data_IF_243644739816
#
_entry.id   IF_243644739816
#
_cell.length_a   1.000
_cell.length_b   1.000
_cell.length_c   1.000
_cell.angle_alpha   90.00
_cell.angle_beta   90.00
_cell.angle_gamma   90.00
#
_symmetry.space_group_name_H-M   'P 1'
#
loop_
_entity.id
_entity.type
_entity.pdbx_description
1 polymer ?
#
# COMPACT_ATOMS: atom_id res chain seq x y z
N UNK A 1 -16.95 -16.60 16.49
CA UNK A 1 -16.60 -16.56 15.14
C UNK A 1 -15.12 -16.17 15.55
N UNK A 2 -13.79 -16.91 15.02
CA UNK A 2 -12.32 -16.78 14.89
C UNK A 2 -12.36 -15.46 13.91
N UNK A 3 -11.82 -14.42 14.06
CA UNK A 3 -11.69 -13.65 12.96
C UNK A 3 -10.07 -14.30 12.11
N UNK A 4 -9.99 -14.09 10.95
CA UNK A 4 -8.43 -14.66 10.53
C UNK A 4 -7.75 -12.85 10.57
N UNK A 5 -6.37 -13.18 11.22
CA UNK A 5 -5.66 -11.70 11.34
C UNK A 5 -4.29 -12.01 11.05
N UNK A 6 -3.64 -13.03 10.13
CA UNK A 6 -2.89 -13.69 9.42
C UNK A 6 -3.13 -14.22 8.27
N UNK A 7 -2.70 -13.75 7.04
CA UNK A 7 -2.86 -14.61 5.77
C UNK A 7 -1.61 -14.43 5.02
N UNK A 8 -0.67 -15.46 5.04
CA UNK A 8 0.65 -15.54 4.40
C UNK A 8 0.34 -16.28 3.22
N UNK A 9 0.60 -15.99 1.90
CA UNK A 9 -0.08 -16.40 0.78
C UNK A 9 1.81 -16.68 -0.15
N UNK A 10 2.10 -18.24 -0.24
CA UNK A 10 3.11 -18.34 -0.75
C UNK A 10 2.84 -19.35 -2.13
N UNK A 11 4.17 -18.64 -3.19
CA UNK A 11 3.96 -19.59 -4.46
C UNK A 11 2.57 -19.31 -5.13
N UNK A 12 1.49 -20.16 -5.71
CA UNK A 12 0.41 -19.96 -6.45
C UNK A 12 0.07 -18.97 -5.58
N UNK A 13 -0.67 -17.77 -6.03
CA UNK A 13 -1.51 -16.78 -5.20
C UNK A 13 -2.73 -16.25 -6.33
N UNK A 14 -4.35 -15.78 -5.70
CA UNK A 14 -5.29 -15.66 -6.79
C UNK A 14 -4.77 -14.58 -7.18
N UNK A 15 -5.40 -14.18 -8.49
CA UNK A 15 -5.30 -12.78 -9.56
C UNK A 15 -5.78 -11.51 -8.45
N UNK A 16 -4.40 -10.38 -8.99
CA UNK A 16 -5.38 -9.44 -8.28
C UNK A 16 -6.82 -8.97 -7.92
N UNK A 17 -7.53 -9.23 -8.98
CA UNK A 17 -9.42 -8.79 -8.56
C UNK A 17 -10.14 -10.56 -7.44
N UNK A 18 -9.30 -10.97 -7.33
CA UNK A 18 -9.66 -12.49 -6.45
C UNK A 18 -9.04 -12.29 -5.07
N UNK A 19 -7.82 -11.42 -5.13
CA UNK A 19 -7.41 -11.52 -4.04
C UNK A 19 -7.99 -10.33 -3.37
N UNK A 20 -8.23 -9.17 -3.81
CA UNK A 20 -9.07 -7.97 -3.43
C UNK A 20 -10.69 -8.75 -2.84
N UNK A 21 -10.96 -9.08 -3.73
CA UNK A 21 -11.98 -10.04 -3.24
C UNK A 21 -12.36 -10.73 -1.84
N UNK A 22 -11.29 -11.52 -1.45
CA UNK A 22 -11.39 -12.16 -0.29
C UNK A 22 -10.41 -11.49 0.96
N UNK A 23 -9.91 -10.41 0.86
CA UNK A 23 -9.44 -9.22 1.31
C UNK A 23 -10.40 -8.63 1.76
N UNK A 24 -11.73 -7.79 0.99
CA UNK A 24 -12.47 -7.64 1.84
C UNK A 24 -13.66 -8.05 2.80
N UNK A 25 -13.40 -9.02 2.43
CA UNK A 25 -14.65 -10.68 3.61
C UNK A 25 -13.70 -10.31 5.18
N UNK A 26 -11.98 -10.03 4.95
CA UNK A 26 -11.19 -10.62 6.18
C UNK A 26 -10.72 -9.22 6.76
N UNK A 27 -12.13 -8.40 7.84
CA UNK A 27 -11.47 -7.02 7.74
C UNK A 27 -10.66 -7.10 9.22
N UNK A 28 -10.59 -8.43 9.64
CA UNK A 28 -10.07 -8.35 10.97
C UNK A 28 -8.42 -8.20 10.28
N UNK A 29 -8.17 -8.27 9.27
CA UNK A 29 -6.73 -8.86 8.98
C UNK A 29 -5.15 -8.12 9.20
N UNK A 30 -4.43 -7.82 10.03
CA UNK A 30 -3.48 -7.19 10.22
C UNK A 30 -2.48 -7.74 9.77
N UNK A 31 -1.99 -8.92 9.67
CA UNK A 31 -0.84 -9.12 8.46
C UNK A 31 -1.27 -9.38 7.54
N UNK A 32 -0.95 -9.10 5.99
CA UNK A 32 -0.54 -9.68 5.04
C UNK A 32 0.63 -10.14 4.54
N UNK A 33 1.39 -11.24 4.16
CA UNK A 33 2.29 -11.32 3.50
C UNK A 33 2.05 -12.60 2.38
N UNK A 34 2.60 -11.13 0.80
CA UNK A 34 2.84 -12.32 -0.29
C UNK A 34 4.11 -12.63 -0.61
N UNK A 35 4.22 -13.88 -0.78
CA UNK A 35 6.35 -14.43 -1.56
C UNK A 35 5.96 -15.39 -2.13
N UNK A 36 6.56 -14.66 -3.34
CA UNK A 36 6.79 -15.46 -4.35
C UNK A 36 5.44 -15.67 -5.42
N UNK A 37 4.37 -14.37 -5.17
CA UNK A 37 2.86 -14.94 -5.93
C UNK A 37 3.42 -15.04 -7.34
N UNK A 38 3.14 -16.09 -7.88
CA UNK A 38 2.60 -16.66 -9.18
C UNK A 38 1.20 -16.98 -9.30
N UNK A 39 0.71 -15.99 -10.34
CA UNK A 39 -0.66 -15.95 -10.87
C UNK A 39 -0.86 -16.08 -12.19
N UNK A 40 -1.80 -16.85 -12.73
CA UNK A 40 -2.20 -17.21 -14.03
C UNK A 40 -2.66 -16.17 -14.46
N UNK A 41 -3.19 -15.34 -13.78
CA UNK A 41 -4.00 -13.95 -14.68
C UNK A 41 -3.20 -12.75 -14.84
N UNK A 42 -1.85 -12.93 -14.06
CA UNK A 42 -1.09 -11.92 -13.94
C UNK A 42 -0.32 -11.38 -12.72
N UNK A 43 0.15 -10.36 -12.90
CA UNK A 43 1.31 -10.14 -11.75
C UNK A 43 0.81 -8.76 -10.64
N UNK A 44 0.68 -9.41 -9.57
CA UNK A 44 -0.03 -8.27 -8.44
C UNK A 44 0.57 -6.80 -8.43
N UNK A 45 0.37 -5.78 -9.09
CA UNK A 45 0.17 -4.79 -9.34
C UNK A 45 -0.01 -3.17 -8.97
N UNK A 46 0.00 -2.00 -9.48
CA UNK A 46 -0.42 -1.13 -8.49
C UNK A 46 -1.65 -1.32 -8.51
N UNK A 47 -2.50 -1.92 -9.11
CA UNK A 47 -4.06 -2.14 -9.06
C UNK A 47 -4.47 -2.48 -7.28
N UNK A 48 -3.67 -3.22 -7.56
CA UNK A 48 -3.63 -3.30 -5.94
C UNK A 48 -3.34 -2.89 -4.81
N UNK A 49 -2.32 -1.86 -4.50
CA UNK A 49 -2.29 -0.77 -3.50
C UNK A 49 -3.39 -0.28 -3.77
N UNK A 50 -3.96 0.14 -5.02
CA UNK A 50 -4.91 1.43 -5.68
C UNK A 50 -6.06 0.89 -4.61
N UNK A 51 -6.10 -0.47 -4.58
CA UNK A 51 -7.30 -1.24 -3.37
C UNK A 51 -7.21 -1.36 -2.51
N UNK A 52 -5.98 -1.21 -1.90
CA UNK A 52 -6.02 -1.06 -0.43
C UNK A 52 -5.48 0.98 -0.02
N UNK A 53 -5.58 1.63 -1.14
CA UNK A 53 -5.88 2.46 -0.71
C UNK A 53 -7.63 3.41 -0.08
N UNK A 54 -7.49 3.12 1.47
CA UNK A 54 -8.49 3.91 1.90
C UNK A 54 -9.71 4.68 1.13
N UNK A 55 -9.14 5.89 0.41
CA UNK A 55 -9.58 6.91 -0.21
C UNK A 55 -10.50 6.47 -1.65
N UNK A 56 -9.66 5.85 -2.24
CA UNK A 56 -10.40 5.00 -3.17
C UNK A 56 -11.60 4.30 -3.21
N UNK A 57 -11.96 3.66 -2.27
CA UNK A 57 -12.78 3.03 -1.88
C UNK A 57 -13.94 3.53 -1.71
N UNK A 58 -14.14 4.78 -1.77
CA UNK A 58 -15.22 5.36 -1.11
C UNK A 58 -16.07 6.29 -2.29
N UNK A 59 -15.16 6.41 -3.54
CA UNK A 59 -15.75 6.83 -4.83
C UNK A 59 -16.69 5.84 -5.29
N UNK A 60 -17.07 4.40 -5.04
CA UNK A 60 -17.22 3.33 -5.52
C UNK A 60 -18.82 3.06 -5.01
N UNK A 61 -19.42 4.46 -4.57
CA UNK A 61 -20.43 4.52 -4.04
C UNK A 61 -21.61 3.52 -2.86
N UNK A 62 -20.47 2.13 -2.79
CA UNK A 62 -20.93 1.11 -1.81
C UNK A 62 -20.13 1.49 -0.41
N UNK A 63 -20.52 1.19 0.93
CA UNK A 63 -20.19 1.56 2.25
C UNK A 63 -19.01 0.76 2.13
N UNK A 64 -17.81 0.15 1.15
CA UNK A 64 -16.68 -0.59 1.64
C UNK A 64 -15.51 0.68 2.46
N UNK A 65 -15.48 1.26 3.48
CA UNK A 65 -14.16 1.71 4.17
C UNK A 65 -13.47 0.81 4.05
N UNK A 66 -12.23 1.22 3.61
CA UNK A 66 -10.50 0.41 3.33
C UNK A 66 -10.38 -1.11 3.41
N UNK A 67 -10.54 -1.29 2.56
CA UNK A 67 -10.12 -2.77 2.06
C UNK A 67 -9.96 -4.08 3.12
N UNK A 68 -8.74 -3.51 3.86
CA UNK A 68 -8.24 -4.03 5.46
C UNK A 68 -7.80 -3.05 6.68
N UNK A 69 -8.54 -2.63 7.22
CA UNK A 69 -8.49 -1.72 8.24
C UNK A 69 -7.88 -1.90 9.19
N UNK A 70 -7.58 -3.21 9.77
CA UNK A 70 -6.44 -3.48 10.94
C UNK A 70 -5.46 -3.68 10.13
N UNK A 71 -5.04 -3.67 9.21
CA UNK A 71 -3.69 -3.74 8.27
C UNK A 71 -2.57 -2.97 9.08
N UNK A 72 -1.93 -3.98 9.49
CA UNK A 72 -0.09 -3.16 10.37
C UNK A 72 0.95 -3.68 9.65
N UNK A 73 0.87 -4.86 8.90
CA UNK A 73 2.07 -5.46 8.22
C UNK A 73 2.04 -5.64 7.07
N UNK A 74 2.26 -5.38 5.82
CA UNK A 74 2.51 -6.30 4.64
C UNK A 74 3.80 -6.27 4.26
N UNK A 75 4.04 -7.88 3.62
CA UNK A 75 5.37 -7.94 3.07
C UNK A 75 4.86 -8.46 1.98
N UNK A 76 5.97 -8.18 0.52
CA UNK A 76 5.61 -8.54 -0.50
C UNK A 76 7.34 -9.10 -0.89
N UNK A 77 6.95 -9.96 -1.77
CA UNK A 77 8.29 -10.47 -2.10
C UNK A 77 7.75 -10.56 -3.30
N UNK A 78 8.11 -10.40 -5.29
CA UNK A 78 7.86 -10.57 -5.66
C UNK A 78 8.45 -10.06 -7.57
N UNK A 79 7.82 -10.82 -8.63
CA UNK A 79 9.05 -10.11 -9.17
C UNK A 79 8.26 -8.62 -10.05
N UNK A 80 7.19 -8.20 -9.70
CA UNK A 80 6.73 -7.03 -9.72
C UNK A 80 6.95 -5.69 -9.15
N UNK A 81 7.76 -4.41 -9.72
CA UNK A 81 8.34 -3.35 -8.87
C UNK A 81 6.92 -2.59 -9.09
N UNK A 82 6.64 -1.86 -8.01
CA UNK A 82 5.35 -0.87 -7.92
C UNK A 82 5.59 0.11 -8.41
N UNK A 83 5.15 1.03 -8.83
CA UNK A 83 5.40 2.30 -9.31
C UNK A 83 5.47 3.10 -7.86
N UNK A 84 6.93 3.97 -7.41
CA UNK A 84 7.51 4.61 -6.40
C UNK A 84 6.57 5.23 -5.69
N UNK A 85 5.68 6.67 -6.43
CA UNK A 85 5.23 7.40 -6.19
C UNK A 85 4.02 7.01 -5.70
N UNK A 86 3.05 6.38 -6.34
CA UNK A 86 1.95 5.61 -5.85
C UNK A 86 2.25 4.61 -4.49
N UNK A 87 3.01 3.69 -4.57
CA UNK A 87 3.41 3.64 -3.22
C UNK A 87 3.36 4.45 -2.26
N UNK A 88 4.34 5.56 -2.33
CA UNK A 88 4.37 6.32 -1.29
C UNK A 88 3.70 6.88 -1.21
N UNK A 89 2.66 7.37 -1.94
CA UNK A 89 1.05 7.85 -1.78
C UNK A 89 0.46 6.89 -1.01
N UNK A 90 0.42 5.79 -0.96
CA UNK A 90 -0.25 4.62 -0.19
C UNK A 90 0.05 4.66 1.53
N UNK A 91 1.86 4.77 1.47
CA UNK A 91 2.26 4.68 2.77
C UNK A 91 2.05 5.55 3.54
N UNK A 92 1.68 6.88 3.29
CA UNK A 92 1.21 7.87 3.52
C UNK A 92 0.02 7.74 4.24
N UNK A 93 -1.01 7.57 3.48
CA UNK A 93 -2.55 7.72 3.84
C UNK A 93 -2.73 6.33 4.59
N UNK A 94 -1.51 5.37 4.83
CA UNK A 94 -2.15 4.00 5.94
C UNK A 94 -1.42 4.19 6.88
N UNK A 95 -0.42 5.78 7.10
CA UNK A 95 0.57 5.91 8.17
C UNK A 95 -0.44 6.94 9.19
N UNK A 96 -0.15 6.77 10.54
CA UNK A 96 -0.99 7.83 11.37
C UNK A 96 0.30 8.43 12.51
N UNK A 97 1.14 9.17 11.69
CA UNK A 97 1.34 10.85 12.78
C UNK A 97 0.77 11.40 11.31
N UNK A 98 0.04 12.63 12.27
CA UNK A 98 -0.66 13.58 11.38
C UNK A 98 0.50 14.52 11.05
N UNK A 99 1.18 14.64 11.17
CA UNK A 99 2.78 15.32 10.64
C UNK A 99 3.03 15.53 9.59
N UNK A 100 3.57 13.73 9.05
CA UNK A 100 3.82 13.36 8.08
C UNK A 100 2.79 13.61 7.03
N UNK A 101 1.57 13.45 6.83
CA UNK A 101 0.59 13.60 6.00
C UNK A 101 0.55 15.06 5.65
N UNK A 102 0.68 15.72 6.54
CA UNK A 102 0.84 17.39 6.35
C UNK A 102 1.68 18.21 5.56
N UNK A 103 2.73 17.48 5.85
CA UNK A 103 3.98 18.27 5.11
C UNK A 103 3.90 17.47 3.48
N UNK A 104 3.74 15.86 3.49
CA UNK A 104 3.31 15.33 2.34
C UNK A 104 2.28 16.43 1.51
N UNK A 105 1.51 16.67 2.00
CA UNK A 105 -0.19 17.15 1.48
C UNK A 105 0.60 18.75 0.79
N UNK A 106 1.19 19.54 1.97
CA UNK A 106 1.46 20.44 1.77
C UNK A 106 2.50 20.74 0.53
N UNK A 107 3.43 19.84 0.34
CA UNK A 107 4.34 20.26 -1.06
C UNK A 107 3.16 19.27 -2.48
N UNK A 108 2.27 18.76 -2.39
CA UNK A 108 1.79 18.37 -3.59
C UNK A 108 1.24 19.55 -3.81
N UNK A 109 0.54 20.66 -2.61
CA UNK A 109 -0.25 21.84 -2.84
C UNK A 109 0.92 22.84 -3.49
N UNK A 110 2.11 22.86 -3.23
CA UNK A 110 3.14 23.84 -3.69
C UNK A 110 3.78 23.79 -5.08
N UNK A 111 3.51 22.80 -5.71
CA UNK A 111 3.76 22.12 -6.77
C UNK A 111 2.87 22.45 -8.09
N UNK A 112 1.84 23.03 -7.98
CA UNK A 112 0.14 22.92 -8.57
C UNK A 112 -0.05 24.45 -9.27
N UNK A 113 0.46 24.76 -9.71
CA UNK A 113 -0.21 25.82 -10.99
C UNK A 113 -1.64 25.78 -11.45
N UNK A 114 -2.17 24.78 -11.31
CA UNK A 114 -3.60 24.39 -12.31
C UNK A 114 -4.90 24.47 -10.97
N UNK A 115 -6.15 25.56 -11.05
CA UNK A 115 -6.53 25.82 -10.50
C UNK A 115 -7.43 24.57 -10.89
N UNK A 116 -7.71 23.89 -9.70
CA UNK A 116 -8.27 22.34 -9.39
C UNK A 116 -9.51 22.59 -8.54
N UNK A 117 -10.29 22.58 -9.73
CA UNK A 117 -11.73 21.68 -9.30
C UNK A 117 -11.96 20.36 -9.20
N UNK A 118 -11.03 19.96 -8.47
CA UNK A 118 -10.83 18.98 -7.76
C UNK A 118 -11.06 18.69 -6.43
N UNK A 119 -12.57 17.97 -5.69
CA UNK A 119 -13.02 17.54 -5.10
C UNK A 119 -12.45 16.87 -4.03
N UNK A 120 -11.14 18.23 -3.38
CA UNK A 120 -10.67 17.73 -2.39
C UNK A 120 -11.31 18.16 -0.89
N UNK A 121 -12.61 17.41 -1.19
CA UNK A 121 -13.47 17.84 -0.14
C UNK A 121 -13.10 17.24 1.04
N UNK A 122 -13.32 18.15 2.31
CA UNK A 122 -12.18 17.79 3.76
C UNK A 122 -13.54 17.04 4.50
N UNK A 123 -13.98 15.62 3.78
CA UNK A 123 -14.47 14.82 3.96
C UNK A 123 -13.68 14.32 5.12
N UNK A 124 -14.13 14.40 6.20
CA UNK A 124 -13.72 13.80 8.17
C UNK A 124 -12.28 13.13 7.94
N UNK A 125 -11.33 13.84 8.68
CA UNK A 125 -10.27 13.43 9.13
C UNK A 125 -10.70 12.18 10.52
N UNK A 126 -11.87 12.49 10.62
CA UNK A 126 -12.23 11.37 11.48
C UNK A 126 -12.31 9.41 10.97
N UNK A 127 -11.66 8.84 10.22
CA UNK A 127 -11.32 7.72 9.88
C UNK A 127 -11.54 6.73 11.36
N UNK A 128 -12.61 6.01 11.59
CA UNK A 128 -12.64 5.77 13.22
C UNK A 128 -12.17 4.56 13.68
N UNK A 129 -11.40 3.48 12.60
CA UNK A 129 -10.54 2.37 12.73
C UNK A 129 -9.65 1.83 11.63
N UNK A 130 -8.88 2.85 11.01
CA UNK A 130 -8.21 2.09 10.39
C UNK A 130 -7.04 1.78 11.03
N UNK A 131 -6.22 1.13 11.38
CA UNK A 131 -5.23 0.96 11.95
C UNK A 131 -4.02 1.35 11.30
N UNK A 132 -2.80 1.99 11.99
CA UNK A 132 -1.66 2.60 11.20
C UNK A 132 -0.70 1.25 10.96
N UNK A 133 -0.70 1.60 9.28
CA UNK A 133 0.61 0.32 9.28
C UNK A 133 1.81 0.65 9.25
N UNK A 134 2.37 -0.31 10.08
CA UNK A 134 3.84 0.10 11.11
C UNK A 134 4.77 -0.44 10.25
N UNK A 135 4.19 -1.53 8.98
CA UNK A 135 5.88 -2.32 8.52
C UNK A 135 5.00 -2.33 7.46
N UNK A 136 6.35 -2.28 6.18
CA UNK A 136 6.33 -2.43 5.01
C UNK A 136 7.44 -2.75 4.76
N UNK A 137 7.65 -4.57 4.07
CA UNK A 137 8.70 -4.53 3.60
C UNK A 137 8.40 -5.20 2.16
N UNK A 138 8.94 -4.52 0.98
CA UNK A 138 8.95 -5.09 -0.31
C UNK A 138 10.23 -5.39 -0.63
N UNK A 139 10.37 -6.82 -1.35
CA UNK A 139 11.14 -7.76 -2.07
C UNK A 139 11.31 -7.65 -3.34
N UNK A 140 11.74 -6.76 -4.58
CA UNK A 140 11.32 -6.89 -5.97
C UNK A 140 12.40 -7.30 -6.35
N UNK A 141 12.24 -7.81 -7.85
CA UNK A 141 13.29 -7.97 -8.97
C UNK A 141 14.39 -6.81 -8.83
N UNK A 142 13.68 -5.47 -9.00
CA UNK A 142 14.49 -3.91 -9.27
C UNK A 142 14.11 -3.70 -8.27
N UNK A 143 15.57 -3.03 -7.80
CA UNK A 143 15.44 -1.80 -6.32
C UNK A 143 14.07 -0.57 -6.94
N UNK A 144 13.55 -0.42 -6.44
CA UNK A 144 12.38 0.70 -6.18
C UNK A 144 14.01 2.31 -5.80
N UNK A 145 13.63 3.24 -7.18
CA UNK A 145 13.96 3.98 -6.93
C UNK A 145 13.22 5.16 -6.45
N UNK A 146 13.26 5.98 -5.60
CA UNK A 146 12.34 7.68 -5.16
C UNK A 146 13.28 8.64 -5.96
N UNK A 147 12.13 9.50 -6.52
CA UNK A 147 12.42 10.90 -6.71
C UNK A 147 12.98 11.32 -5.10
N UNK A 148 14.10 12.76 -5.68
CA UNK A 148 14.02 13.54 -4.58
C UNK A 148 13.18 13.92 -2.93
N UNK A 149 11.78 14.39 -4.03
CA UNK A 149 10.44 14.38 -3.52
C UNK A 149 10.09 13.27 -2.26
N UNK A 150 9.69 11.81 -2.95
CA UNK A 150 9.69 10.95 -2.66
C UNK A 150 10.18 9.85 -1.70
N UNK A 151 11.34 10.31 -2.05
CA UNK A 151 12.70 10.09 -1.31
C UNK A 151 12.65 10.45 0.13
N UNK A 152 12.63 12.11 0.34
CA UNK A 152 12.54 12.97 1.79
C UNK A 152 10.94 12.12 2.02
N UNK A 153 9.95 11.77 1.66
CA UNK A 153 8.77 11.62 2.20
C UNK A 153 9.34 9.67 3.01
N UNK A 154 9.73 8.87 2.58
CA UNK A 154 10.25 8.20 2.79
C UNK A 154 11.16 8.17 3.79
N UNK A 155 11.87 8.99 3.97
CA UNK A 155 13.20 9.41 5.14
C UNK A 155 12.32 9.25 6.51
N UNK A 156 11.16 10.48 6.00
CA UNK A 156 10.32 11.17 7.21
C UNK A 156 9.10 9.89 7.70
N UNK A 157 8.66 9.27 6.68
CA UNK A 157 7.88 8.24 7.09
C UNK A 157 8.50 6.93 8.38
N UNK A 158 9.96 6.67 8.30
CA UNK A 158 10.85 6.25 8.86
C UNK A 158 11.41 6.86 10.19
N UNK A 159 11.78 7.82 9.80
CA UNK A 159 12.03 8.40 11.46
C UNK A 159 10.74 9.03 12.55
N UNK A 160 9.49 9.11 11.79
CA UNK A 160 8.36 9.06 12.43
C UNK A 160 8.47 7.37 13.45
N UNK A 161 9.06 6.50 12.52
CA UNK A 161 8.75 5.14 13.29
C UNK A 161 8.39 4.27 12.47
N UNK A 162 7.63 4.62 10.54
CA UNK A 162 7.57 2.77 10.52
C UNK A 162 8.44 2.02 9.33
N UNK A 163 8.50 0.99 9.80
CA UNK A 163 9.08 0.21 9.53
C UNK A 163 9.46 0.03 7.99
N UNK A 164 9.89 0.51 7.59
CA UNK A 164 10.02 0.47 5.83
C UNK A 164 11.14 -0.50 5.22
N UNK A 165 11.12 -1.54 4.84
CA UNK A 165 12.22 -2.18 3.72
C UNK A 165 12.39 -2.14 2.04
N UNK A 166 13.16 -1.79 1.64
CA UNK A 166 13.22 -2.13 -0.22
C UNK A 166 14.11 -2.89 -0.44
N UNK A 167 14.11 -4.11 -0.94
CA UNK A 167 15.07 -4.97 -0.79
C UNK A 167 15.32 -5.36 -2.74
N UNK A 168 16.22 -5.68 -3.19
CA UNK A 168 16.40 -6.05 -4.51
C UNK A 168 16.21 -7.54 -4.38
N UNK A 169 15.39 -8.19 -4.68
CA UNK A 169 15.73 -9.72 -4.94
C UNK A 169 16.97 -10.20 -5.97
N UNK A 170 18.06 -10.67 -5.32
CA UNK A 170 19.12 -10.85 -6.14
C UNK A 170 19.06 -12.45 -6.88
N UNK A 171 17.75 -12.71 -6.28
CA UNK A 171 17.75 -14.16 -6.63
C UNK A 171 16.58 -13.89 -7.95
N UNK A 172 15.96 -12.60 -8.10
CA UNK A 172 14.80 -12.52 -9.10
C UNK A 172 15.27 -12.68 -10.51
N UNK A 173 16.83 -13.05 -11.04
CA UNK A 173 16.97 -12.75 -11.92
C UNK A 173 17.65 -14.28 -12.42
N UNK A 174 17.27 -14.98 -11.68
CA UNK A 174 18.18 -16.91 -11.94
C UNK A 174 16.95 -17.52 -12.62
N UNK A 175 18.28 -18.34 -13.66
CA UNK A 175 17.12 -19.25 -14.79
C UNK A 175 15.74 -19.96 -14.44
N UNK A 176 14.81 -19.82 -14.92
CA UNK A 176 13.67 -20.41 -14.56
C UNK A 176 14.33 -22.40 -14.62
N UNK A 177 14.09 -22.49 -13.70
CA UNK A 177 14.11 -24.58 -13.65
C UNK A 177 12.94 -24.64 -14.45
#
# INVERSE_FOLDING_TARGET
MRTLRHLHLVGETPGDEELVRALKEMRGLEVLMLINPDSEEGELGDRFLEAMDPRKSRREGGSMACLVPRLRKFEYQGRVSFNPHKLVKFLVQRWKPESTYEAYRSKLFSQSLVPMDVDFELEDLSLPHVSALESVILTTAKKTQFDSDDADTVRRLIEDGMHLEFVKDVNADGPGW
#
